data_IF_964409565315
#
_entry.id   IF_964409565315
#
_cell.length_a   1.000
_cell.length_b   1.000
_cell.length_c   1.000
_cell.angle_alpha   90.00
_cell.angle_beta   90.00
_cell.angle_gamma   90.00
#
_symmetry.space_group_name_H-M   'P 1'
#
loop_
_entity.id
_entity.type
_entity.pdbx_description
1 polymer ?
#
# COMPACT_ATOMS: atom_id res chain seq x y z
N UNK A 1 -7.48 -11.76 1.94
CA UNK A 1 -6.85 -12.30 0.99
C UNK A 1 -5.28 -11.74 0.99
N UNK A 2 -4.63 -12.07 0.03
CA UNK A 2 -3.44 -11.49 -0.76
C UNK A 2 -3.75 -10.90 -2.19
N UNK A 3 -5.16 -10.17 -2.39
CA UNK A 3 -5.47 -10.42 -3.70
C UNK A 3 -4.86 -9.81 -4.81
N UNK A 4 -3.95 -8.61 -4.77
CA UNK A 4 -3.51 -8.12 -5.52
C UNK A 4 -2.15 -9.01 -6.35
N UNK A 5 -1.98 -10.44 -5.86
CA UNK A 5 -0.75 -11.00 -6.16
C UNK A 5 -1.69 -12.07 -7.17
N UNK A 6 -3.16 -12.29 -7.78
CA UNK A 6 -3.73 -12.49 -8.30
C UNK A 6 -4.35 -12.04 -9.57
N UNK A 7 -3.99 -10.83 -9.35
CA UNK A 7 -4.32 -9.95 -10.34
C UNK A 7 -3.46 -9.47 -11.88
N UNK A 8 -4.10 -10.21 -12.64
CA UNK A 8 -3.52 -9.84 -13.95
C UNK A 8 -2.52 -8.80 -14.23
N UNK A 9 -3.22 -7.04 -13.99
CA UNK A 9 -2.13 -6.27 -13.97
C UNK A 9 -1.61 -6.05 -13.32
N UNK A 10 -1.52 -6.59 -11.87
CA UNK A 10 -0.66 -6.27 -10.77
C UNK A 10 0.99 -7.68 -11.19
N UNK A 11 0.64 -8.67 -11.27
CA UNK A 11 1.56 -9.56 -11.86
C UNK A 11 2.49 -9.43 -12.84
N UNK A 12 1.46 -9.13 -13.67
CA UNK A 12 2.24 -8.66 -15.60
C UNK A 12 3.85 -7.35 -14.76
N UNK A 13 3.41 -6.57 -13.89
CA UNK A 13 3.83 -5.92 -13.20
C UNK A 13 5.45 -6.09 -12.66
N UNK A 14 5.33 -7.65 -11.68
CA UNK A 14 6.15 -8.15 -11.02
C UNK A 14 6.59 -9.15 -11.91
N UNK A 15 6.28 -9.60 -13.08
CA UNK A 15 6.64 -9.98 -14.02
C UNK A 15 7.61 -9.34 -14.28
N UNK A 16 7.88 -8.16 -14.96
CA UNK A 16 8.86 -7.19 -15.48
C UNK A 16 9.99 -7.06 -14.59
N UNK A 17 9.65 -6.76 -12.65
CA UNK A 17 10.36 -6.82 -11.68
C UNK A 17 11.58 -7.94 -11.95
N UNK A 18 10.73 -9.17 -12.29
CA UNK A 18 11.58 -10.29 -11.69
C UNK A 18 12.17 -10.62 -13.29
N UNK A 19 12.01 -9.90 -14.84
CA UNK A 19 12.64 -10.11 -15.67
C UNK A 19 13.76 -9.24 -15.59
N UNK A 20 14.41 -8.12 -14.54
CA UNK A 20 15.06 -7.27 -14.32
C UNK A 20 14.66 -5.81 -15.47
N UNK A 21 13.92 -5.66 -16.14
CA UNK A 21 13.66 -4.88 -16.80
C UNK A 21 13.88 -3.32 -16.58
N UNK A 22 13.53 -3.02 -14.88
CA UNK A 22 14.23 -1.85 -14.69
C UNK A 22 15.56 -1.92 -13.64
N UNK A 23 16.23 -2.80 -14.21
CA UNK A 23 17.58 -3.12 -12.74
C UNK A 23 16.91 -3.38 -12.07
N UNK A 24 18.23 -2.97 -10.76
CA UNK A 24 18.11 -2.96 -9.07
C UNK A 24 16.44 -1.79 -9.11
N UNK A 25 15.47 -2.55 -8.07
CA UNK A 25 14.49 -1.57 -7.72
C UNK A 25 15.01 -0.23 -6.47
N UNK A 26 14.67 0.58 -6.63
CA UNK A 26 15.28 1.90 -5.50
C UNK A 26 13.95 2.13 -4.88
N UNK A 27 12.99 2.24 -5.38
CA UNK A 27 11.54 3.05 -5.13
C UNK A 27 10.27 2.46 -5.42
N UNK A 28 9.38 2.42 -4.69
CA UNK A 28 8.17 2.64 -4.63
C UNK A 28 6.70 3.73 -4.47
N UNK A 29 6.06 3.89 -5.00
CA UNK A 29 4.42 4.85 -4.25
C UNK A 29 3.63 3.92 -4.83
N UNK A 30 2.55 3.84 -3.95
CA UNK A 30 1.43 3.20 -3.61
C UNK A 30 0.39 4.21 -3.46
N UNK A 31 -0.60 4.44 -4.44
CA UNK A 31 -1.29 5.14 -3.69
C UNK A 31 -2.87 4.62 -3.92
N UNK A 32 -3.77 5.13 -2.73
CA UNK A 32 -5.04 4.91 -2.87
C UNK A 32 -5.88 6.46 -2.32
N UNK A 33 -6.66 6.58 -3.24
CA UNK A 33 -7.18 8.10 -3.43
C UNK A 33 -9.21 7.61 -3.19
N UNK A 34 -10.27 7.64 -2.68
CA UNK A 34 -11.24 7.28 -2.49
C UNK A 34 -12.07 7.51 -1.35
N UNK A 35 -13.70 7.71 -1.94
CA UNK A 35 -14.56 7.10 -0.75
C UNK A 35 -14.65 6.64 0.42
N UNK A 36 -15.01 6.63 1.73
CA UNK A 36 -14.89 5.62 2.96
C UNK A 36 -15.33 4.39 2.43
N UNK A 37 -15.37 3.41 3.22
CA UNK A 37 -15.43 2.00 3.05
C UNK A 37 -17.07 1.98 3.46
N UNK A 38 -17.88 0.93 2.92
CA UNK A 38 -18.90 0.49 3.05
C UNK A 38 -18.75 -0.09 4.43
N UNK A 39 -19.92 0.08 5.04
CA UNK A 39 -20.19 0.30 6.81
C UNK A 39 -20.00 -1.64 7.53
N UNK A 40 -20.26 -2.66 5.96
CA UNK A 40 -20.07 -3.71 6.17
C UNK A 40 -21.54 -4.32 6.75
N UNK A 41 -21.79 -5.78 7.17
CA UNK A 41 -23.11 -6.33 8.13
C UNK A 41 -22.65 -5.88 9.18
N UNK A 42 -24.14 -5.33 9.49
CA UNK A 42 -24.22 -5.12 10.96
C UNK A 42 -23.22 -3.85 11.46
N UNK A 43 -22.85 -2.88 10.33
CA UNK A 43 -21.76 -1.84 10.45
C UNK A 43 -20.41 -2.36 10.96
N UNK A 44 -20.18 -3.46 11.19
CA UNK A 44 -18.79 -3.50 12.09
C UNK A 44 -17.33 -3.32 11.72
N UNK A 45 -17.45 -2.64 10.34
CA UNK A 45 -16.13 -1.71 9.74
C UNK A 45 -16.31 -0.59 10.67
N UNK A 46 -16.56 -0.08 11.12
CA UNK A 46 -16.87 1.37 11.94
C UNK A 46 -16.79 1.41 13.69
N UNK A 47 -17.38 -0.49 14.07
CA UNK A 47 -16.33 -0.30 15.07
C UNK A 47 -15.58 -0.96 15.44
N UNK A 48 -14.33 0.05 15.77
CA UNK A 48 -12.98 0.18 16.16
C UNK A 48 -12.47 -1.11 17.18
N UNK A 49 -13.10 -1.29 18.35
CA UNK A 49 -12.92 -2.89 18.57
C UNK A 49 -13.21 -4.15 18.22
N UNK A 50 -13.87 -4.03 16.63
CA UNK A 50 -14.22 -5.38 15.81
C UNK A 50 -13.11 -5.51 14.42
N UNK A 51 -12.80 -4.32 14.32
CA UNK A 51 -11.90 -3.97 12.96
C UNK A 51 -10.50 -3.49 13.18
N UNK A 52 -10.25 -3.37 14.77
CA UNK A 52 -9.02 -2.82 15.14
C UNK A 52 -8.81 -1.01 14.26
N UNK A 53 -8.31 -1.38 13.35
CA UNK A 53 -7.96 -0.11 12.29
C UNK A 53 -8.23 -0.45 10.93
N UNK A 54 -8.87 0.86 10.37
CA UNK A 54 -8.98 0.85 9.21
C UNK A 54 -7.19 0.65 7.87
N UNK A 55 -6.37 0.77 8.57
CA UNK A 55 -5.35 0.57 8.17
C UNK A 55 -5.56 -1.09 7.65
N UNK A 56 -5.84 -2.38 8.36
CA UNK A 56 -6.14 -4.11 8.54
C UNK A 56 -7.19 -3.98 7.35
N UNK A 57 -7.60 -2.98 6.62
CA UNK A 57 -8.99 -3.17 5.79
C UNK A 57 -8.07 -3.04 4.26
N UNK A 58 -7.56 -1.88 4.39
CA UNK A 58 -7.06 -1.78 2.65
C UNK A 58 -5.58 -1.89 2.72
N UNK A 59 -4.79 -1.15 3.66
CA UNK A 59 -3.75 -0.43 3.40
C UNK A 59 -2.10 -1.91 3.60
N UNK A 60 -2.96 -2.88 4.70
CA UNK A 60 -2.44 -4.10 4.61
C UNK A 60 -2.10 -4.81 2.98
N UNK A 61 -3.11 -4.86 2.74
CA UNK A 61 -2.73 -5.21 0.87
C UNK A 61 -1.61 -4.81 0.30
N UNK A 62 -1.33 -3.25 -0.15
CA UNK A 62 -0.95 -2.34 -0.42
C UNK A 62 1.30 -2.94 0.42
N UNK A 63 0.93 -2.60 1.25
CA UNK A 63 2.00 -3.50 2.38
C UNK A 63 2.48 -4.88 1.93
N UNK A 64 1.88 -5.84 2.00
CA UNK A 64 2.00 -7.32 0.82
C UNK A 64 2.84 -7.09 -0.15
N UNK A 65 2.01 -5.96 -1.18
CA UNK A 65 2.27 -5.90 -2.46
C UNK A 65 3.66 -5.35 -2.79
N UNK A 66 4.07 -4.32 -1.67
CA UNK A 66 5.47 -3.97 -1.67
C UNK A 66 6.31 -4.79 -1.29
N UNK A 67 6.40 -5.53 -0.49
CA UNK A 67 6.48 -6.99 0.48
C UNK A 67 7.28 -7.71 -0.46
N UNK A 68 5.75 -7.89 -1.43
CA UNK A 68 6.05 -9.28 -2.68
C UNK A 68 6.86 -8.77 -4.17
N UNK A 69 6.75 -7.01 -4.66
CA UNK A 69 7.60 -6.08 -4.92
C UNK A 69 9.16 -6.64 -5.02
N UNK A 70 9.35 -6.11 -3.83
CA UNK A 70 10.74 -5.82 -3.39
C UNK A 70 11.35 -7.32 -2.91
N UNK A 71 10.65 -8.55 -3.11
CA UNK A 71 10.95 -9.86 -2.10
C UNK A 71 13.01 -10.04 -2.99
N UNK A 72 13.37 -9.77 -3.94
CA UNK A 72 14.96 -9.80 -4.26
C UNK A 72 15.39 -8.99 -3.36
N UNK A 73 15.35 -7.98 -2.98
CA UNK A 73 15.70 -7.14 -2.10
C UNK A 73 15.83 -7.41 -0.69
N UNK A 74 14.97 -7.98 0.03
CA UNK A 74 14.70 -8.85 1.44
C UNK A 74 14.05 -8.10 2.21
N UNK A 75 14.03 -8.16 3.35
CA UNK A 75 13.11 -8.07 4.29
C UNK A 75 12.58 -6.28 5.01
N UNK A 76 11.67 -5.53 4.89
CA UNK A 76 11.43 -4.20 5.59
C UNK A 76 12.45 -4.04 7.08
N UNK A 77 13.03 -3.08 7.27
CA UNK A 77 13.87 -2.89 8.69
C UNK A 77 13.31 -1.73 9.17
N UNK A 78 12.22 -0.74 8.67
CA UNK A 78 11.41 0.10 9.56
C UNK A 78 10.55 0.46 8.76
N UNK A 79 9.54 1.19 9.86
CA UNK A 79 8.62 1.78 9.35
C UNK A 79 8.35 3.24 9.88
N UNK A 80 8.27 4.53 8.83
CA UNK A 80 7.76 5.62 9.46
C UNK A 80 6.14 5.54 8.91
N UNK A 81 5.28 6.09 10.01
CA UNK A 81 4.07 6.53 9.67
C UNK A 81 3.55 7.53 10.20
N UNK A 82 2.76 8.25 9.11
CA UNK A 82 1.50 9.25 10.13
C UNK A 82 0.23 9.33 9.87
N UNK A 83 -1.18 9.62 10.21
CA UNK A 83 -2.35 9.41 9.77
C UNK A 83 -3.29 10.39 10.72
N UNK A 84 -4.31 10.63 10.38
CA UNK A 84 -5.14 11.54 10.35
C UNK A 84 -6.64 11.53 9.99
N UNK A 85 -7.42 12.10 11.04
CA UNK A 85 -8.70 11.98 10.50
C UNK A 85 -9.64 12.92 10.91
N UNK A 86 -11.09 13.06 10.02
CA UNK A 86 -12.27 14.00 10.29
C UNK A 86 -13.08 13.83 11.40
N UNK A 87 -12.56 13.89 12.54
CA UNK A 87 -12.92 13.14 13.66
C UNK A 87 -13.50 11.91 13.99
N UNK A 88 -12.48 11.33 13.55
CA UNK A 88 -12.59 9.48 14.14
C UNK A 88 -11.72 9.69 15.45
N UNK A 89 -12.31 8.58 16.17
CA UNK A 89 -11.43 7.50 17.16
C UNK A 89 -9.92 7.22 16.92
N UNK A 90 -9.31 7.31 17.62
CA UNK A 90 -7.72 6.37 17.15
C UNK A 90 -7.68 5.36 16.92
N UNK A 91 -6.24 5.10 15.77
CA UNK A 91 -6.93 4.05 15.10
C UNK A 91 -7.82 3.91 13.81
N UNK A 92 -8.62 4.91 13.65
CA UNK A 92 -9.64 4.63 12.62
C UNK A 92 -9.39 6.50 11.43
N UNK A 93 -8.21 6.11 11.23
CA UNK A 93 -7.49 7.16 10.14
C UNK A 93 -8.05 7.31 8.60
N UNK A 94 -8.49 8.38 8.70
CA UNK A 94 -9.04 9.04 7.32
C UNK A 94 -7.77 8.92 5.91
N UNK A 95 -6.69 9.69 6.66
CA UNK A 95 -5.22 9.59 5.64
C UNK A 95 -4.16 9.38 6.46
N UNK A 96 -3.83 8.35 5.80
CA UNK A 96 -2.63 7.23 6.33
C UNK A 96 -1.38 7.34 5.04
N UNK A 97 -0.04 7.59 5.62
CA UNK A 97 0.80 7.59 4.75
C UNK A 97 2.08 6.94 5.36
N UNK A 98 2.61 5.78 4.94
CA UNK A 98 3.78 5.32 5.57
C UNK A 98 4.77 5.04 4.56
N UNK A 99 6.31 5.31 5.06
CA UNK A 99 7.43 4.85 4.32
C UNK A 99 8.55 3.43 5.17
N UNK A 100 8.19 2.57 4.61
CA UNK A 100 8.76 1.44 4.48
C UNK A 100 10.38 1.27 3.80
N UNK A 101 11.02 0.80 4.75
CA UNK A 101 12.59 1.09 4.64
C UNK A 101 13.27 -0.67 4.00
N UNK A 102 13.99 -0.92 3.28
CA UNK A 102 14.49 -2.39 3.10
C UNK A 102 15.75 -1.68 3.09
N UNK A 103 16.11 -2.95 2.93
CA UNK A 103 17.92 -3.15 2.77
C UNK A 103 18.24 -2.50 2.15
N UNK A 104 19.75 -1.87 1.54
CA UNK A 104 20.36 -1.45 0.46
C UNK A 104 20.00 -0.12 0.28
N UNK A 105 18.89 0.38 1.73
CA UNK A 105 18.35 2.28 1.19
C UNK A 105 17.27 2.02 0.00
N UNK A 106 16.73 1.08 -0.71
CA UNK A 106 15.17 0.76 -1.09
C UNK A 106 14.28 1.08 0.02
N UNK A 107 13.15 1.68 -0.32
CA UNK A 107 12.35 1.95 0.12
C UNK A 107 10.77 2.33 -0.62
N UNK A 108 9.44 2.16 -0.27
CA UNK A 108 8.10 2.45 -0.65
C UNK A 108 7.54 3.28 0.43
N UNK A 109 6.60 4.19 -0.18
CA UNK A 109 5.83 4.98 0.03
C UNK A 109 4.60 4.32 0.09
N UNK A 110 3.54 4.16 1.00
CA UNK A 110 1.91 3.56 0.88
C UNK A 110 1.12 5.30 1.22
N UNK A 111 0.54 5.58 0.80
CA UNK A 111 -0.66 6.75 1.03
C UNK A 111 -2.05 5.90 0.57
N UNK A 112 -2.91 6.37 1.45
CA UNK A 112 -4.44 6.46 1.83
C UNK A 112 -5.32 7.28 1.96
N UNK A 113 -6.22 7.77 1.16
CA UNK A 113 -6.97 8.54 1.86
C UNK A 113 -8.42 8.05 1.30
N UNK A 114 -9.41 7.80 2.33
CA UNK A 114 -10.46 7.79 2.31
C UNK A 114 -11.23 8.87 2.08
N UNK A 115 -10.78 10.17 2.70
CA UNK A 115 -11.70 11.29 2.70
C UNK A 115 -11.62 11.84 1.02
N UNK A 116 -11.37 10.94 0.63
CA UNK A 116 -11.73 11.59 -1.06
C UNK A 116 -12.75 11.64 -1.76
N UNK A 117 -12.82 11.56 -3.11
CA UNK A 117 -14.24 11.39 -3.99
C UNK A 117 -13.75 9.93 -4.77
N UNK A 118 -14.86 9.37 -5.80
CA UNK A 118 -14.52 8.26 -7.05
C UNK A 118 -13.27 7.45 -6.29
N UNK A 119 -12.65 6.68 -6.93
CA UNK A 119 -11.50 5.49 -6.65
C UNK A 119 -10.68 5.96 -7.76
N UNK A 120 -9.39 5.74 -7.26
CA UNK A 120 -8.17 6.00 -7.72
C UNK A 120 -7.00 5.29 -7.26
N UNK A 121 -6.76 4.14 -7.63
CA UNK A 121 -5.03 3.53 -7.16
C UNK A 121 -4.33 3.42 -8.47
N UNK A 122 -3.33 3.91 -8.13
CA UNK A 122 -2.18 3.84 -8.97
C UNK A 122 -0.46 3.00 -7.80
N UNK A 123 0.29 2.58 -8.81
CA UNK A 123 1.52 2.30 -8.35
C UNK A 123 2.70 2.96 -9.57
N UNK A 124 3.47 3.15 -8.95
CA UNK A 124 4.71 3.80 -9.63
C UNK A 124 6.21 3.20 -8.58
N UNK A 125 6.86 2.32 -9.84
CA UNK A 125 8.26 1.94 -9.67
C UNK A 125 9.60 2.24 -10.15
N UNK A 126 10.40 2.50 -9.97
CA UNK A 126 11.78 3.09 -10.36
C UNK A 126 12.33 2.25 -10.01
N UNK A 127 13.11 2.30 -10.81
CA UNK A 127 15.04 1.31 -10.79
C UNK A 127 16.30 1.84 -10.89
N UNK A 128 17.02 1.15 -11.65
CA UNK A 128 18.28 1.97 -11.66
C UNK A 128 18.33 2.00 -13.33
N UNK A 129 17.70 1.47 -13.89
CA UNK A 129 17.92 1.08 -15.55
C UNK A 129 16.39 1.62 -15.72
N UNK A 130 15.22 1.59 -15.20
CA UNK A 130 14.29 2.50 -16.01
C UNK A 130 13.16 2.51 -14.81
N UNK A 131 11.84 2.70 -15.06
CA UNK A 131 10.38 3.19 -14.77
C UNK A 131 9.25 2.63 -14.78
N UNK A 132 8.50 2.16 -14.11
CA UNK A 132 6.83 1.87 -14.56
C UNK A 132 5.70 2.56 -13.55
N UNK A 133 4.77 2.75 -14.42
CA UNK A 133 3.20 3.14 -13.79
C UNK A 133 2.19 2.93 -14.36
#
# INVERSE_FOLDING_TARGET
GHELRVSTQWAAIKSLLDAGEIGHPLYALVTLFRHPYRPGSGGWRYVADRVGSWILEEPVHFVDFVMWYFESVGDPISVLAVGNSKNRQAGMSDNVSAIIRFPRGVYAVITQTLAGFEHHSAVEIVGMEGAIR
#
